data_IF_959424104801
#
_entry.id   IF_959424104801
#
_cell.length_a   1.000
_cell.length_b   1.000
_cell.length_c   1.000
_cell.angle_alpha   90.00
_cell.angle_beta   90.00
_cell.angle_gamma   90.00
#
_symmetry.space_group_name_H-M   'P 1'
#
loop_
_entity.id
_entity.type
_entity.pdbx_description
1 polymer ?
#
# COMPACT_ATOMS: atom_id res chain seq x y z
N UNK A 1 -23.19 -7.17 -6.30
CA UNK A 1 -21.85 -6.48 -6.59
C UNK A 1 -21.85 -4.84 -6.20
N UNK A 2 -21.00 -5.09 -5.26
CA UNK A 2 -20.56 -3.38 -5.29
C UNK A 2 -19.75 -3.42 -5.49
N UNK A 3 -19.11 -2.17 -6.43
CA UNK A 3 -18.17 -2.22 -6.65
C UNK A 3 -16.97 -0.98 -5.66
N UNK A 4 -16.04 -1.82 -5.08
CA UNK A 4 -14.90 -1.07 -4.60
C UNK A 4 -14.64 0.51 -4.89
N UNK A 5 -14.91 1.28 -3.73
CA UNK A 5 -14.61 2.74 -4.13
C UNK A 5 -14.33 3.45 -3.41
N UNK A 6 -13.18 3.69 -4.05
CA UNK A 6 -11.33 4.37 -2.67
C UNK A 6 -12.40 5.41 -2.03
N UNK A 7 -13.55 6.26 -1.94
CA UNK A 7 -13.75 7.05 -1.09
C UNK A 7 -13.76 6.60 -0.15
N UNK A 8 -14.27 5.31 0.45
CA UNK A 8 -14.49 4.50 1.60
C UNK A 8 -13.44 4.67 2.50
N UNK A 9 -11.67 5.12 2.38
CA UNK A 9 -10.56 5.12 3.25
C UNK A 9 -10.60 6.55 3.11
N UNK A 10 -10.32 7.42 2.01
CA UNK A 10 -10.76 9.16 2.92
C UNK A 10 -11.43 9.63 3.25
N UNK A 11 -12.83 9.23 3.88
CA UNK A 11 -14.22 9.11 4.62
C UNK A 11 -13.62 8.59 5.91
N UNK A 12 -13.13 7.97 5.67
CA UNK A 12 -12.27 6.71 7.23
C UNK A 12 -11.68 8.19 7.83
N UNK A 13 -10.31 8.37 6.90
CA UNK A 13 -9.58 9.49 7.50
C UNK A 13 -9.97 10.71 7.80
N UNK A 14 -10.93 11.21 7.12
CA UNK A 14 -11.49 12.53 7.57
C UNK A 14 -12.92 12.41 8.96
N UNK A 15 -12.78 11.22 9.17
CA UNK A 15 -13.38 10.61 10.00
C UNK A 15 -12.71 11.00 11.36
N UNK A 16 -11.43 9.98 11.32
CA UNK A 16 -10.75 10.24 12.22
C UNK A 16 -10.22 11.74 12.73
N UNK A 17 -10.04 12.32 11.33
CA UNK A 17 -9.15 13.60 11.28
C UNK A 17 -10.19 14.46 12.22
N UNK A 18 -11.95 14.24 12.29
CA UNK A 18 -13.13 15.03 13.21
C UNK A 18 -13.11 14.81 14.73
N UNK A 19 -12.85 13.36 14.66
CA UNK A 19 -12.75 13.08 16.01
C UNK A 19 -11.51 13.52 16.77
N UNK A 20 -10.25 14.02 16.39
CA UNK A 20 -9.06 13.55 16.90
C UNK A 20 -9.30 15.60 17.40
N UNK A 21 -10.49 15.91 16.91
CA UNK A 21 -10.35 17.69 17.17
C UNK A 21 -11.93 17.70 17.94
N UNK A 22 -12.43 16.60 18.63
CA UNK A 22 -13.56 16.67 19.21
C UNK A 22 -13.57 15.53 20.47
N UNK A 23 -12.63 16.11 21.42
CA UNK A 23 -12.81 15.66 22.85
C UNK A 23 -13.51 14.40 22.88
N UNK A 24 -13.32 13.13 23.06
CA UNK A 24 -14.18 11.84 23.09
C UNK A 24 -13.71 10.65 22.92
N UNK A 25 -12.31 10.53 23.00
CA UNK A 25 -11.67 9.55 23.42
C UNK A 25 -11.68 8.27 23.21
N UNK A 26 -12.24 7.59 22.10
CA UNK A 26 -12.38 6.45 21.68
C UNK A 26 -11.00 6.31 20.47
N UNK A 27 -9.99 5.88 20.21
CA UNK A 27 -9.35 6.14 19.47
C UNK A 27 -10.00 4.62 18.68
N UNK A 28 -10.10 5.63 16.98
CA UNK A 28 -11.15 4.97 15.47
C UNK A 28 -10.30 3.22 15.54
N UNK A 29 -9.08 3.49 15.55
CA UNK A 29 -7.97 2.10 15.99
C UNK A 29 -8.96 0.87 16.99
N UNK A 30 -9.05 1.42 18.04
CA UNK A 30 -9.58 0.70 19.44
C UNK A 30 -10.62 0.23 18.75
N UNK A 31 -11.72 1.28 17.88
CA UNK A 31 -13.35 0.65 17.67
C UNK A 31 -12.46 -0.73 16.58
N UNK A 32 -11.98 -0.40 15.68
CA UNK A 32 -11.16 -1.24 14.62
C UNK A 32 -10.88 -2.60 15.11
N UNK A 33 -9.98 -2.75 15.97
CA UNK A 33 -9.63 -3.73 16.72
C UNK A 33 -10.23 -4.62 17.36
N UNK A 34 -11.84 -4.32 17.75
CA UNK A 34 -12.86 -5.09 18.33
C UNK A 34 -13.61 -5.38 17.59
N UNK A 35 -13.99 -4.16 16.00
CA UNK A 35 -14.37 -5.29 15.43
C UNK A 35 -13.54 -6.29 14.62
N UNK A 36 -12.38 -5.93 14.18
CA UNK A 36 -11.43 -7.32 13.67
C UNK A 36 -11.75 -8.18 14.72
N UNK A 37 -11.93 -8.46 15.56
CA UNK A 37 -11.37 -9.40 17.05
C UNK A 37 -13.19 -10.11 16.94
N UNK A 38 -14.47 -9.26 17.15
CA UNK A 38 -15.61 -9.44 16.83
C UNK A 38 -16.16 -10.22 15.23
N UNK A 39 -15.47 -9.84 14.55
CA UNK A 39 -15.59 -10.74 13.11
C UNK A 39 -14.86 -11.85 13.31
N UNK A 40 -13.49 -12.09 13.79
CA UNK A 40 -13.03 -13.50 14.00
C UNK A 40 -13.75 -14.12 14.75
N UNK A 41 -14.57 -13.86 16.04
CA UNK A 41 -15.25 -13.96 16.41
C UNK A 41 -16.23 -15.31 15.83
N UNK A 42 -17.09 -14.67 15.19
CA UNK A 42 -18.51 -15.05 14.32
C UNK A 42 -18.21 -15.93 12.93
N UNK A 43 -16.63 -15.36 12.62
CA UNK A 43 -16.18 -16.36 11.32
C UNK A 43 -15.48 -17.54 12.12
N UNK A 44 -15.58 -17.94 13.01
CA UNK A 44 -14.59 -19.06 13.81
C UNK A 44 -12.87 -19.24 13.18
N UNK A 45 -12.37 -17.80 12.86
CA UNK A 45 -10.90 -18.04 12.71
C UNK A 45 -9.86 -17.22 13.26
N UNK A 46 -8.78 -17.57 13.26
CA UNK A 46 -7.88 -17.09 13.99
C UNK A 46 -7.51 -15.88 13.67
N UNK A 47 -7.25 -15.29 12.15
CA UNK A 47 -6.97 -13.61 11.43
C UNK A 47 -8.10 -14.04 10.10
N UNK A 48 -8.12 -12.79 9.90
CA UNK A 48 -8.78 -12.03 8.42
C UNK A 48 -7.28 -11.92 7.73
N UNK A 49 -7.38 -12.39 6.60
CA UNK A 49 -5.96 -11.52 5.49
C UNK A 49 -7.07 -11.06 4.78
N UNK A 50 -6.39 -9.73 4.22
CA UNK A 50 -6.88 -8.77 3.05
C UNK A 50 -5.46 -8.34 2.52
N UNK A 51 -6.23 -8.81 1.23
CA UNK A 51 -4.77 -8.63 -0.32
C UNK A 51 -5.46 -7.43 -0.86
N UNK A 52 -4.20 -6.67 -0.72
CA UNK A 52 -4.37 -5.25 -1.76
C UNK A 52 -3.33 -5.24 -3.12
N UNK A 53 -4.26 -5.45 -4.36
CA UNK A 53 -3.52 -5.60 -5.53
C UNK A 53 -3.39 -4.23 -6.08
N UNK A 54 -2.02 -3.83 -6.89
CA UNK A 54 -1.81 -3.16 -7.54
C UNK A 54 -1.89 -1.38 -6.79
N UNK A 55 -1.95 -1.12 -5.50
CA UNK A 55 -2.12 0.29 -4.91
C UNK A 55 -1.57 1.49 -5.56
N UNK A 56 -0.24 0.73 -5.97
CA UNK A 56 0.36 1.66 -6.48
C UNK A 56 0.25 2.36 -7.89
N UNK A 57 -0.88 2.00 -8.47
CA UNK A 57 -0.90 2.38 -9.53
C UNK A 57 -1.74 3.73 -9.95
N UNK A 58 -2.38 4.27 -8.60
CA UNK A 58 -3.36 4.93 -8.52
C UNK A 58 -2.87 6.48 -7.45
N UNK A 59 -2.22 7.17 -7.34
CA UNK A 59 -1.92 8.23 -6.73
C UNK A 59 -2.77 8.47 -5.62
N UNK A 60 -3.88 8.88 -6.10
CA UNK A 60 -4.73 9.80 -4.84
C UNK A 60 -5.48 8.64 -4.01
N UNK A 61 -6.17 7.55 -4.84
CA UNK A 61 -6.52 6.71 -3.90
C UNK A 61 -5.59 5.60 -3.35
N UNK A 62 -4.47 5.36 -3.85
CA UNK A 62 -3.53 4.94 -2.89
C UNK A 62 -2.78 5.21 -1.74
N UNK A 63 -2.73 6.37 -1.81
CA UNK A 63 -2.52 7.16 -0.78
C UNK A 63 -3.09 7.19 0.53
N UNK A 64 -4.55 7.58 -0.09
CA UNK A 64 -5.85 6.60 1.45
C UNK A 64 -5.35 5.44 1.87
N UNK A 65 -5.56 4.69 1.34
CA UNK A 65 -5.13 3.29 1.10
C UNK A 65 -3.48 3.01 2.11
N UNK A 66 -2.95 3.70 1.78
CA UNK A 66 -1.61 3.53 2.75
C UNK A 66 -2.31 3.79 4.04
N UNK A 67 -1.87 5.21 4.19
CA UNK A 67 -2.55 6.10 5.67
C UNK A 67 -3.51 4.70 6.33
N UNK A 68 -4.72 4.65 5.66
CA UNK A 68 -5.51 3.93 6.34
C UNK A 68 -4.75 2.05 6.48
N UNK A 69 -3.93 1.49 6.05
CA UNK A 69 -3.33 0.38 6.90
C UNK A 69 -2.37 1.12 7.61
N UNK A 70 -1.76 1.99 7.70
CA UNK A 70 -0.83 2.76 8.82
C UNK A 70 -1.13 2.69 9.96
N UNK A 71 -2.92 3.00 9.79
CA UNK A 71 -3.47 3.76 11.11
C UNK A 71 -4.03 2.89 11.68
N UNK A 72 -5.01 2.35 10.84
CA UNK A 72 -5.99 1.28 11.46
C UNK A 72 -5.04 0.05 11.50
N UNK A 73 -4.78 -0.80 10.77
CA UNK A 73 -4.10 -1.77 10.62
C UNK A 73 -3.33 -2.42 11.53
N UNK A 74 -3.66 -2.43 13.13
CA UNK A 74 -2.30 -2.69 14.01
C UNK A 74 -2.94 -4.03 14.37
N UNK A 75 -3.89 -4.82 14.20
CA UNK A 75 -4.89 -5.57 14.58
C UNK A 75 -3.46 -6.89 14.69
N UNK A 76 -3.33 -7.80 15.62
CA UNK A 76 -2.55 -9.36 15.89
C UNK A 76 -3.44 -10.24 14.57
N UNK A 77 -4.68 -9.73 14.79
CA UNK A 77 -6.00 -10.48 13.67
C UNK A 77 -6.55 -10.08 12.72
N UNK A 78 -5.47 -9.44 12.22
CA UNK A 78 -5.41 -8.52 10.53
C UNK A 78 -4.32 -8.93 9.83
N UNK A 79 -4.08 -9.55 8.74
CA UNK A 79 -3.12 -10.30 8.28
C UNK A 79 -3.36 -9.27 6.76
N UNK A 80 -2.39 -8.09 6.59
CA UNK A 80 -2.45 -7.48 5.23
C UNK A 80 -1.37 -7.84 4.35
N UNK A 81 -1.85 -8.16 2.96
CA UNK A 81 -0.73 -8.35 1.94
C UNK A 81 -0.97 -7.51 0.95
N UNK A 82 0.16 -6.36 0.46
CA UNK A 82 -0.44 -5.72 -0.59
C UNK A 82 1.15 -6.04 -1.54
N UNK A 83 0.40 -6.01 -2.63
CA UNK A 83 1.46 -6.08 -3.98
C UNK A 83 1.31 -5.09 -4.74
N UNK A 84 2.45 -4.74 -5.32
CA UNK A 84 2.92 -3.74 -6.34
C UNK A 84 4.96 -3.35 -6.37
N UNK A 85 4.96 -2.48 -7.27
CA UNK A 85 5.89 -2.12 -7.35
C UNK A 85 6.70 -0.80 -6.18
N UNK A 86 7.62 -1.01 -5.29
CA UNK A 86 7.75 -0.17 -3.77
C UNK A 86 8.62 1.08 -4.63
N UNK A 87 9.03 0.84 -6.06
CA UNK A 87 9.57 1.83 -6.63
C UNK A 87 8.24 2.72 -6.89
N UNK A 88 7.10 2.55 -7.34
CA UNK A 88 5.71 2.96 -7.67
C UNK A 88 5.35 4.01 -5.93
N UNK A 89 5.47 2.61 -5.28
CA UNK A 89 4.98 3.47 -3.81
C UNK A 89 5.58 4.20 -3.23
N UNK A 90 7.42 4.43 -3.79
CA UNK A 90 8.22 5.37 -3.58
C UNK A 90 8.03 7.08 -3.88
N UNK A 91 7.87 6.57 -5.22
CA UNK A 91 7.06 8.13 -5.99
C UNK A 91 5.76 8.90 -5.43
N UNK A 92 4.64 8.02 -5.17
CA UNK A 92 3.32 8.33 -4.73
C UNK A 92 3.76 9.14 -3.34
N UNK A 93 4.74 8.39 -2.41
CA UNK A 93 5.02 9.02 -1.29
C UNK A 93 5.91 10.30 -1.36
N UNK A 94 6.60 10.03 -2.15
CA UNK A 94 6.87 11.46 -2.20
C UNK A 94 6.45 12.60 -2.76
N UNK A 95 5.56 12.40 -4.09
CA UNK A 95 4.27 13.47 -4.28
C UNK A 95 4.13 13.95 -3.37
N UNK A 96 3.50 13.03 -2.41
CA UNK A 96 2.21 13.72 -0.91
C UNK A 96 3.07 14.40 -0.17
N UNK A 97 4.46 14.26 -0.04
CA UNK A 97 5.16 14.49 1.00
C UNK A 97 6.05 16.51 0.56
N UNK A 98 5.80 15.95 -0.90
CA UNK A 98 5.89 17.59 -1.63
C UNK A 98 4.71 18.58 -1.72
N UNK A 99 3.67 17.86 -1.97
CA UNK A 99 2.22 18.36 -1.70
C UNK A 99 1.97 18.85 -0.32
N UNK A 100 2.42 18.31 0.84
CA UNK A 100 2.46 18.45 2.03
C UNK A 100 3.19 19.61 2.44
N UNK A 101 4.05 19.54 2.18
CA UNK A 101 5.79 20.41 1.74
C UNK A 101 5.15 22.22 1.61
N UNK A 102 4.55 22.36 0.33
CA UNK A 102 4.25 23.13 -0.42
C UNK A 102 3.09 23.81 -0.10
N UNK A 103 2.21 23.31 0.77
CA UNK A 103 1.14 23.79 1.42
C UNK A 103 1.38 24.42 2.24
N UNK A 104 2.86 24.14 3.34
CA UNK A 104 2.70 25.05 4.24
C UNK A 104 3.99 26.00 4.78
N UNK A 105 4.48 26.18 3.42
CA UNK A 105 5.48 27.37 3.29
C UNK A 105 4.98 28.49 2.87
N UNK A 106 5.43 29.75 3.37
CA UNK A 106 5.55 30.98 2.82
C UNK A 106 6.28 31.50 1.94
N UNK A 107 5.47 32.09 1.41
CA UNK A 107 6.25 32.24 0.01
C UNK A 107 7.82 33.47 -0.12
N UNK A 108 7.86 33.32 0.82
CA UNK A 108 9.53 34.36 1.73
C UNK A 108 10.58 32.92 2.10
N UNK A 109 10.57 31.55 1.51
CA UNK A 109 11.08 30.32 2.15
C UNK A 109 11.51 29.85 0.81
N UNK A 110 11.39 30.26 -0.65
CA UNK A 110 11.64 29.77 -2.30
C UNK A 110 13.03 29.83 -2.08
N UNK A 111 14.35 29.67 -1.27
CA UNK A 111 15.85 30.10 -1.55
C UNK A 111 16.19 29.09 -2.08
N UNK A 112 17.30 28.86 -2.95
CA UNK A 112 17.54 27.84 -3.52
C UNK A 112 18.46 26.89 -2.60
N UNK A 113 19.44 27.35 -1.91
CA UNK A 113 20.34 26.05 -0.97
C UNK A 113 19.15 25.43 0.11
N UNK A 114 17.99 26.01 0.70
CA UNK A 114 17.07 25.18 0.85
C UNK A 114 16.60 23.84 -0.11
N UNK A 115 16.83 23.81 -1.28
CA UNK A 115 15.97 22.98 -1.80
C UNK A 115 16.51 21.61 -1.71
N UNK A 116 17.84 21.93 -2.04
CA UNK A 116 19.12 20.20 -1.73
C UNK A 116 18.42 19.55 -0.30
N UNK A 117 18.60 20.47 0.79
CA UNK A 117 18.20 20.12 2.20
C UNK A 117 16.66 19.85 2.12
N UNK A 118 16.05 20.36 1.13
CA UNK A 118 14.27 19.24 1.60
C UNK A 118 14.31 18.57 0.32
N UNK A 119 15.38 18.13 -0.44
CA UNK A 119 14.97 16.60 -1.18
C UNK A 119 15.56 15.73 -0.31
N UNK A 120 16.62 15.94 0.49
CA UNK A 120 17.02 15.10 1.75
C UNK A 120 16.18 14.47 2.98
N UNK A 121 15.42 15.41 2.96
CA UNK A 121 14.34 15.43 4.10
C UNK A 121 12.90 14.79 3.70
N UNK A 122 12.73 14.95 2.22
CA UNK A 122 11.65 14.23 1.47
C UNK A 122 11.65 12.84 1.21
N UNK A 123 13.67 12.62 1.16
CA UNK A 123 13.34 11.08 0.77
C UNK A 123 14.26 10.41 2.02
N UNK A 124 14.30 10.68 3.49
CA UNK A 124 14.49 10.49 4.47
C UNK A 124 12.79 10.30 5.07
N UNK A 125 11.79 11.14 5.08
CA UNK A 125 10.59 10.74 5.70
C UNK A 125 9.91 9.34 3.94
N UNK A 126 10.15 9.74 3.34
CA UNK A 126 9.71 8.32 2.03
C UNK A 126 10.42 6.87 2.83
N UNK A 127 11.68 7.46 2.96
CA UNK A 127 12.26 5.33 3.51
C UNK A 127 11.50 5.07 4.93
N UNK A 128 11.12 6.23 6.00
CA UNK A 128 10.52 5.89 6.95
C UNK A 128 9.14 5.26 6.86
N UNK A 129 8.56 5.68 6.02
CA UNK A 129 7.53 5.85 5.83
C UNK A 129 7.26 4.43 5.24
N UNK A 130 7.83 3.91 4.25
CA UNK A 130 8.21 2.56 3.64
C UNK A 130 8.55 1.64 4.11
N UNK A 131 9.24 1.86 5.61
CA UNK A 131 9.45 0.99 6.62
C UNK A 131 8.47 0.56 7.86
N UNK A 132 7.64 1.49 7.90
CA UNK A 132 6.31 1.59 8.72
C UNK A 132 5.62 0.47 7.88
N UNK A 133 5.20 0.66 6.78
CA UNK A 133 4.17 0.22 6.32
C UNK A 133 4.72 -1.43 5.31
N UNK A 134 5.85 -1.80 4.96
CA UNK A 134 6.56 -2.67 4.52
C UNK A 134 8.18 -2.88 5.11
N UNK A 135 7.88 -3.35 6.20
CA UNK A 135 9.62 -3.77 6.74
C UNK A 135 9.93 -5.00 6.30
N UNK A 136 11.74 -4.38 5.77
CA UNK A 136 12.35 -4.93 4.98
C UNK A 136 12.22 -7.02 5.17
N UNK A 137 12.16 -6.92 6.20
CA UNK A 137 11.87 -8.32 6.64
C UNK A 137 10.66 -9.19 6.14
N UNK A 138 9.52 -8.56 6.19
CA UNK A 138 8.83 -8.53 5.62
C UNK A 138 8.16 -9.40 4.30
N UNK A 139 9.36 -8.48 3.37
CA UNK A 139 9.17 -8.37 1.32
C UNK A 139 9.32 -9.38 0.85
N UNK A 140 8.76 -9.86 0.25
CA UNK A 140 8.84 -10.59 -0.76
C UNK A 140 8.85 -10.89 -2.13
N UNK A 141 10.13 -10.63 -2.49
CA UNK A 141 10.57 -9.99 -4.07
C UNK A 141 10.02 -11.29 -5.19
N UNK A 142 8.82 -11.18 -5.90
CA UNK A 142 8.38 -11.91 -7.08
C UNK A 142 9.30 -12.09 -8.02
N UNK A 143 9.64 -13.32 -8.27
CA UNK A 143 10.37 -13.37 -9.85
C UNK A 143 9.90 -13.36 -10.75
N UNK A 144 10.40 -12.97 -11.82
CA UNK A 144 10.11 -12.75 -13.30
C UNK A 144 9.53 -13.96 -13.78
N UNK A 145 8.76 -14.50 -14.93
CA UNK A 145 8.45 -15.64 -15.67
C UNK A 145 9.98 -15.99 -16.83
N UNK A 146 10.43 -14.99 -16.68
CA UNK A 146 12.28 -15.07 -17.41
C UNK A 146 13.16 -15.67 -16.13
N UNK A 147 12.92 -15.23 -15.04
CA UNK A 147 13.57 -15.99 -14.22
C UNK A 147 13.25 -17.48 -13.58
N UNK A 148 12.55 -17.39 -13.92
CA UNK A 148 11.40 -19.18 -13.34
C UNK A 148 11.69 -19.93 -14.87
N UNK A 149 11.61 -19.26 -15.74
CA UNK A 149 11.67 -20.68 -17.15
C UNK A 149 13.56 -20.68 -17.16
N UNK A 150 14.59 -19.80 -16.46
CA UNK A 150 15.49 -19.41 -16.71
C UNK A 150 16.39 -20.36 -15.87
N UNK A 151 15.72 -20.55 -14.49
CA UNK A 151 16.18 -21.42 -13.05
C UNK A 151 15.53 -23.05 -14.13
N UNK A 152 14.86 -23.20 -14.35
CA UNK A 152 14.11 -24.68 -14.91
C UNK A 152 15.03 -25.24 -16.29
N UNK A 153 15.34 -24.06 -16.73
CA UNK A 153 16.66 -24.25 -18.19
C UNK A 153 17.86 -25.44 -17.69
N UNK A 154 17.99 -25.57 -16.34
CA UNK A 154 19.30 -26.37 -15.87
C UNK A 154 18.26 -27.86 -15.23
N UNK A 155 16.87 -27.98 -14.99
CA UNK A 155 16.65 -29.46 -15.48
C UNK A 155 15.29 -29.67 -15.94
N UNK A 156 15.68 -30.11 -17.08
CA UNK A 156 14.95 -30.46 -17.57
C UNK A 156 13.94 -29.96 -19.13
N UNK A 157 13.80 -30.43 -20.59
CA UNK A 157 13.21 -30.06 -21.00
C UNK A 157 11.65 -29.95 -20.82
N UNK A 158 11.35 -28.31 -20.06
CA UNK A 158 9.59 -28.42 -20.27
C UNK A 158 9.06 -27.89 -21.52
N UNK A 159 7.87 -28.79 -21.95
CA UNK A 159 7.37 -28.49 -23.01
C UNK A 159 6.01 -27.52 -22.28
N UNK A 160 6.32 -26.35 -23.00
CA UNK A 160 5.17 -25.15 -22.04
C UNK A 160 3.95 -25.55 -23.40
N UNK A 161 2.74 -26.09 -23.47
CA UNK A 161 1.70 -26.40 -24.29
C UNK A 161 0.75 -25.15 -23.93
N UNK A 162 1.10 -24.13 -24.52
CA UNK A 162 -0.22 -23.13 -24.92
C UNK A 162 -1.07 -23.50 -25.58
N UNK A 163 -2.27 -23.27 -24.79
CA UNK A 163 -3.44 -23.93 -25.70
C UNK A 163 -3.96 -22.71 -26.15
N UNK A 164 -3.69 -22.09 -28.13
CA UNK A 164 -4.08 -22.04 -28.53
C UNK A 164 -5.77 -22.79 -28.94
N UNK A 165 -6.80 -21.42 -29.18
CA UNK A 165 -7.78 -22.07 -29.39
C UNK A 165 -8.11 -22.96 -30.98
N UNK A 166 -8.79 -24.57 -30.42
CA UNK A 166 -8.85 -25.25 -31.93
C UNK A 166 -9.37 -25.20 -32.95
N UNK A 167 -8.87 -24.32 -33.98
CA UNK A 167 -8.88 -23.76 -35.40
C UNK A 167 -8.50 -23.44 -35.71
N UNK A 168 -7.36 -22.89 -36.33
CA UNK A 168 -6.45 -22.08 -37.62
C UNK A 168 -5.60 -22.90 -37.95
N UNK A 169 -6.04 -23.65 -39.00
CA UNK A 169 -4.41 -24.37 -39.96
C UNK A 169 -3.74 -23.19 -40.42
N UNK A 170 -2.73 -23.22 -40.32
CA UNK A 170 -0.96 -23.15 -40.74
C UNK A 170 -1.28 -22.57 -42.07
N UNK A 171 -1.33 -21.34 -42.96
CA UNK A 171 -0.79 -21.76 -44.15
C UNK A 171 0.31 -20.93 -44.26
#
# INVERSE_FOLDING_TARGET
>A
DKEYKPEYFSDALKLDAQLDYSIGGQDLSEIFEELVKRACEILDCKAILITFDDIDTQFDAGWDVLESIRKFFNSRKLVVVATGDLRLYSQLIRGKQYENYSKTLLEQEKESVRLAERGYMVEHLEQQYLLKLFPVQKRIQLKTMLQLVGEKGKAGKEEIKVKTEPGMQDI
#
